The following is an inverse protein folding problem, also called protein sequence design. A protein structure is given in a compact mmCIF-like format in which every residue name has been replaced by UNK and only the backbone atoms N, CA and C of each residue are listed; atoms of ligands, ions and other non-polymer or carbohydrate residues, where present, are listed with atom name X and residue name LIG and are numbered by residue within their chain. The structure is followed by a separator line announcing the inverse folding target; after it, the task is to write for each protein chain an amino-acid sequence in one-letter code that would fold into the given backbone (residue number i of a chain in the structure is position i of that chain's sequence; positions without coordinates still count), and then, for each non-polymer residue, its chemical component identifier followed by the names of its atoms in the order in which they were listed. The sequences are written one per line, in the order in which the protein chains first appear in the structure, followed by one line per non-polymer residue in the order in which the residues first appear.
data_IF_808307209152
#
_entry.id   IF_808307209152
#
_cell.length_a   1.000
_cell.length_b   1.000
_cell.length_c   1.000
_cell.angle_alpha   90.00
_cell.angle_beta   90.00
_cell.angle_gamma   90.00
#
_symmetry.space_group_name_H-M   'P 1'
#
loop_
_entity.id
_entity.type
_entity.pdbx_description
1 polymer ?
#
# COMPACT_ATOMS: atom_id res chain seq x y z
N UNK A 1 55.14 1.73 -6.44
CA UNK A 1 56.48 1.64 -5.67
C UNK A 1 56.38 0.59 -4.50
N UNK A 2 57.51 -0.46 -5.20
CA UNK A 2 57.85 -1.21 -3.57
C UNK A 2 57.21 -2.00 -2.86
N UNK A 3 57.35 -3.65 -3.41
CA UNK A 3 57.87 -4.76 -3.86
C UNK A 3 57.59 -5.82 -2.31
N UNK A 4 57.63 -6.44 -2.40
CA UNK A 4 58.63 -7.69 -2.12
C UNK A 4 58.72 -8.23 -0.44
N UNK A 5 58.99 -9.58 -0.49
CA UNK A 5 59.73 -10.54 -0.31
C UNK A 5 58.88 -11.60 0.66
N UNK A 6 58.29 -13.07 0.30
CA UNK A 6 58.76 -14.16 -0.54
C UNK A 6 59.63 -14.46 0.93
N UNK A 7 59.67 -15.86 1.70
CA UNK A 7 60.02 -17.19 1.11
C UNK A 7 59.57 -17.98 2.81
N UNK A 8 59.13 -19.17 2.21
CA UNK A 8 59.61 -20.52 1.87
C UNK A 8 60.03 -20.96 3.50
N UNK A 9 60.00 -22.59 3.62
CA UNK A 9 60.56 -23.25 4.11
C UNK A 9 59.93 -24.70 4.18
N UNK A 10 60.40 -25.85 3.61
CA UNK A 10 60.41 -26.96 3.62
C UNK A 10 60.71 -28.06 4.47
N UNK A 11 60.00 -29.23 4.33
CA UNK A 11 60.44 -30.20 5.01
C UNK A 11 60.05 -30.52 6.74
N UNK A 12 59.11 -31.36 7.41
CA UNK A 12 59.80 -32.90 7.12
C UNK A 12 59.00 -33.72 7.23
N UNK A 13 58.83 -34.80 6.09
CA UNK A 13 58.45 -36.16 6.53
C UNK A 13 59.31 -36.98 7.52
N UNK A 14 57.91 -37.51 8.80
CA UNK A 14 58.32 -38.56 9.32
C UNK A 14 57.11 -39.71 9.15
N UNK A 15 57.29 -40.67 8.82
CA UNK A 15 56.37 -41.80 9.09
C UNK A 15 56.49 -42.89 10.14
N UNK A 16 55.36 -42.65 11.04
CA UNK A 16 54.65 -43.41 12.23
C UNK A 16 53.71 -44.64 11.58
N UNK A 17 54.32 -45.79 11.33
CA UNK A 17 53.34 -46.86 11.14
C UNK A 17 52.51 -46.84 12.62
N UNK A 18 51.04 -46.95 13.16
CA UNK A 18 50.93 -46.74 13.80
C UNK A 18 50.17 -48.29 13.69
N UNK A 19 50.42 -49.16 14.55
CA UNK A 19 49.67 -50.64 14.25
C UNK A 19 48.10 -50.60 14.69
N UNK A 20 47.29 -50.84 14.11
CA UNK A 20 45.53 -50.91 14.74
C UNK A 20 46.07 -51.36 16.22
N UNK A 21 45.47 -50.34 17.18
CA UNK A 21 45.18 -50.77 18.98
C UNK A 21 44.32 -51.97 19.06
N UNK A 22 44.69 -53.22 19.30
CA UNK A 22 44.51 -54.32 20.19
C UNK A 22 42.68 -53.45 20.75
N UNK A 23 41.73 -53.86 20.45
CA UNK A 23 40.64 -53.96 20.90
C UNK A 23 40.47 -54.57 22.44
N UNK A 24 40.40 -54.12 23.21
CA UNK A 24 40.35 -54.49 24.60
C UNK A 24 39.24 -55.12 24.88
N UNK A 25 38.22 -55.46 24.04
CA UNK A 25 36.78 -56.41 24.52
C UNK A 25 37.16 -57.56 24.13
N UNK A 26 36.63 -58.18 25.10
CA UNK A 26 36.51 -59.42 25.29
C UNK A 26 35.71 -60.56 24.35
N UNK A 27 36.02 -60.67 23.27
CA UNK A 27 35.35 -61.42 22.45
C UNK A 27 33.90 -62.72 22.89
N UNK A 28 32.89 -62.80 22.18
CA UNK A 28 31.83 -63.91 22.66
C UNK A 28 32.08 -65.14 22.50
N UNK A 29 32.50 -65.58 21.20
CA UNK A 29 32.95 -66.46 20.76
C UNK A 29 33.90 -66.14 19.71
N UNK A 30 34.74 -67.27 19.21
CA UNK A 30 35.70 -67.41 17.71
C UNK A 30 34.76 -68.16 16.68
N UNK A 31 34.86 -67.67 15.31
CA UNK A 31 33.72 -68.35 14.30
C UNK A 31 34.97 -68.59 13.12
N UNK A 32 34.55 -69.64 12.28
CA UNK A 32 35.70 -69.79 11.19
C UNK A 32 34.89 -68.82 10.30
N UNK A 33 35.50 -68.45 9.58
CA UNK A 33 35.17 -67.57 8.34
C UNK A 33 34.34 -68.48 7.27
N UNK A 34 34.89 -69.67 6.95
CA UNK A 34 34.27 -70.56 6.08
C UNK A 34 32.96 -71.52 6.14
N UNK A 35 33.24 -71.99 7.72
CA UNK A 35 32.14 -72.72 8.09
C UNK A 35 31.19 -72.21 9.15
N UNK A 36 30.47 -71.05 8.95
CA UNK A 36 30.06 -70.13 9.98
C UNK A 36 28.96 -71.17 11.06
N UNK A 37 29.06 -72.27 10.90
CA UNK A 37 28.59 -73.52 12.25
C UNK A 37 29.21 -73.86 13.25
N UNK A 38 30.83 -73.24 12.93
CA UNK A 38 31.77 -73.73 13.83
C UNK A 38 32.47 -72.83 15.06
N UNK A 39 32.12 -72.94 16.07
CA UNK A 39 32.21 -71.59 17.17
C UNK A 39 33.50 -72.23 17.81
N UNK A 40 33.88 -71.98 18.47
CA UNK A 40 34.77 -71.83 19.83
C UNK A 40 35.00 -70.61 20.49
N UNK A 41 35.01 -71.39 22.05
CA UNK A 41 35.17 -69.87 23.22
C UNK A 41 37.08 -69.60 23.30
N UNK A 42 37.66 -70.38 22.58
CA UNK A 42 39.30 -69.91 22.30
C UNK A 42 39.42 -69.12 21.19
N UNK A 43 40.54 -68.41 21.20
CA UNK A 43 41.46 -68.32 19.65
C UNK A 43 42.17 -69.01 19.75
N UNK A 44 42.14 -69.83 17.73
CA UNK A 44 42.78 -71.43 17.10
C UNK A 44 42.34 -70.92 15.72
N UNK A 45 42.74 -72.49 15.31
CA UNK A 45 42.32 -72.87 13.94
C UNK A 45 41.44 -73.72 13.68
N UNK A 46 40.84 -73.42 12.70
CA UNK A 46 39.21 -74.28 12.31
C UNK A 46 39.69 -75.59 11.68
N UNK A 47 39.33 -76.82 12.53
CA UNK A 47 40.20 -78.35 12.88
C UNK A 47 39.82 -78.91 11.49
N UNK A 48 38.63 -78.33 10.08
CA UNK A 48 38.43 -78.93 9.02
C UNK A 48 39.43 -77.91 7.79
N UNK A 49 39.78 -76.75 7.86
CA UNK A 49 40.31 -75.80 6.65
C UNK A 49 41.63 -75.06 6.99
N UNK A 50 41.84 -75.03 8.45
CA UNK A 50 43.08 -75.01 9.42
C UNK A 50 43.05 -73.46 9.34
N UNK A 51 42.22 -72.18 8.88
CA UNK A 51 42.15 -71.12 8.87
C UNK A 51 41.80 -70.57 10.34
N UNK A 52 42.62 -69.30 10.42
CA UNK A 52 42.72 -68.39 12.06
C UNK A 52 41.06 -68.42 11.99
N UNK A 53 40.28 -68.49 13.40
CA UNK A 53 39.19 -67.86 13.81
C UNK A 53 38.53 -66.66 14.13
N UNK A 54 38.11 -65.79 13.89
CA UNK A 54 37.60 -64.45 13.60
C UNK A 54 36.65 -64.47 14.86
N UNK A 55 36.98 -63.42 15.62
CA UNK A 55 36.28 -63.02 17.33
C UNK A 55 34.75 -62.27 16.96
N UNK A 56 34.22 -63.03 17.38
CA UNK A 56 32.75 -61.78 17.29
C UNK A 56 32.86 -61.58 18.81
N UNK A 57 32.30 -60.33 18.52
CA UNK A 57 32.19 -59.68 19.84
C UNK A 57 30.32 -58.65 20.02
N UNK A 58 29.92 -58.97 21.33
CA UNK A 58 28.48 -58.67 21.34
C UNK A 58 28.10 -57.41 20.17
N UNK A 59 27.11 -57.72 19.71
CA UNK A 59 26.56 -56.00 18.97
C UNK A 59 26.83 -55.24 20.15
N UNK A 60 26.91 -54.36 20.33
CA UNK A 60 26.80 -53.32 21.08
C UNK A 60 24.74 -52.71 20.69
N UNK A 61 24.20 -52.91 21.14
CA UNK A 61 22.94 -52.32 21.34
C UNK A 61 23.11 -50.82 20.41
N UNK A 62 22.66 -50.63 19.49
CA UNK A 62 23.14 -49.08 19.37
C UNK A 62 23.00 -47.92 19.60
N UNK A 63 23.90 -47.02 19.81
CA UNK A 63 24.27 -46.12 19.90
C UNK A 63 22.81 -45.39 20.13
N UNK A 64 22.34 -44.48 21.08
CA UNK A 64 21.15 -43.63 21.60
C UNK A 64 20.64 -43.19 20.21
N UNK A 65 19.61 -42.54 19.96
CA UNK A 65 19.00 -42.15 18.76
C UNK A 65 19.59 -41.30 17.50
N UNK A 66 19.39 -42.10 16.20
CA UNK A 66 20.23 -41.60 15.24
C UNK A 66 19.91 -39.98 15.52
N UNK A 67 21.31 -38.99 15.09
CA UNK A 67 20.49 -37.97 14.96
C UNK A 67 19.95 -37.30 14.71
N UNK A 68 19.30 -36.80 14.74
CA UNK A 68 17.48 -36.70 14.45
C UNK A 68 17.61 -35.25 13.39
N UNK A 69 17.21 -35.85 12.00
CA UNK A 69 17.43 -35.23 11.00
C UNK A 69 17.72 -34.12 11.06
N UNK A 70 18.48 -32.74 10.60
CA UNK A 70 18.91 -31.68 10.74
C UNK A 70 18.02 -30.73 10.60
N UNK A 71 17.02 -30.34 11.88
CA UNK A 71 15.99 -29.56 12.21
C UNK A 71 16.21 -28.15 12.70
N UNK A 72 15.68 -27.53 11.82
CA UNK A 72 15.74 -26.16 12.17
C UNK A 72 14.85 -25.44 12.98
N UNK A 73 15.25 -25.12 14.61
CA UNK A 73 14.37 -24.57 15.69
C UNK A 73 14.41 -23.13 15.44
N UNK A 74 13.16 -22.30 15.75
CA UNK A 74 12.84 -20.71 15.89
C UNK A 74 11.58 -20.61 17.46
N UNK A 75 11.96 -19.17 17.41
CA UNK A 75 11.03 -18.97 18.48
C UNK A 75 9.36 -18.22 17.94
N UNK A 76 8.98 -18.79 18.43
CA UNK A 76 7.74 -17.90 17.97
C UNK A 76 7.59 -16.55 18.74
N UNK A 77 7.15 -15.68 17.44
CA UNK A 77 7.75 -14.27 18.01
C UNK A 77 6.25 -13.57 18.15
N UNK A 78 5.82 -12.49 18.63
CA UNK A 78 4.91 -11.55 18.22
C UNK A 78 5.64 -10.11 17.98
N UNK A 79 5.08 -9.95 17.20
CA UNK A 79 5.61 -8.19 16.26
C UNK A 79 4.89 -8.10 15.44
N UNK A 80 5.87 -6.70 15.05
CA UNK A 80 4.73 -5.86 14.24
C UNK A 80 4.96 -6.98 12.57
N UNK A 81 3.86 -6.84 11.35
CA UNK A 81 4.45 -7.25 10.53
C UNK A 81 4.09 -6.34 9.59
N UNK A 82 4.72 -6.37 8.51
CA UNK A 82 4.70 -5.45 7.28
C UNK A 82 4.11 -5.88 5.78
N UNK A 83 3.05 -5.46 5.37
CA UNK A 83 2.62 -5.69 4.42
C UNK A 83 2.64 -4.59 3.07
N UNK A 84 2.66 -5.36 1.82
CA UNK A 84 2.09 -4.15 1.04
C UNK A 84 0.71 -4.92 0.08
N UNK A 85 -0.22 -4.08 0.24
CA UNK A 85 -1.03 -3.86 -0.67
C UNK A 85 -1.01 -3.57 -2.03
N UNK A 86 -1.21 -4.07 -3.42
CA UNK A 86 -0.72 -4.06 -3.53
C UNK A 86 -2.48 -4.17 -4.87
N UNK A 87 -3.23 -3.01 -5.96
CA UNK A 87 -4.20 -2.96 -5.88
C UNK A 87 -4.37 -1.78 -7.27
N UNK A 88 -5.27 -1.92 -7.98
CA UNK A 88 -5.63 -0.41 -9.24
C UNK A 88 -6.34 0.78 -8.39
N UNK A 89 -6.41 1.88 -8.79
CA UNK A 89 -6.60 3.23 -8.35
C UNK A 89 -7.15 4.00 -9.78
N UNK A 90 -8.04 4.63 -9.35
CA UNK A 90 -8.70 6.02 -10.41
C UNK A 90 -8.67 6.76 -9.76
N UNK A 91 -7.82 7.99 -10.68
CA UNK A 91 -7.79 9.24 -10.39
C UNK A 91 -8.62 10.42 -10.40
N UNK A 92 -9.15 11.04 -9.22
CA UNK A 92 -10.13 11.95 -9.19
C UNK A 92 -9.50 13.36 -8.74
N UNK A 93 -10.68 14.55 -9.25
CA UNK A 93 -10.10 15.63 -8.79
C UNK A 93 -10.45 15.67 -7.26
N UNK A 94 -9.69 16.75 -6.37
CA UNK A 94 -10.51 16.40 -5.03
C UNK A 94 -11.47 17.49 -4.69
N UNK A 95 -12.76 17.02 -5.05
CA UNK A 95 -13.60 17.78 -4.68
C UNK A 95 -13.76 19.68 -3.61
N UNK A 96 -12.93 19.06 -2.85
CA UNK A 96 -12.54 20.51 -1.87
C UNK A 96 -11.89 21.44 -3.27
N UNK A 97 -11.69 20.96 -4.15
CA UNK A 97 -10.75 21.74 -5.12
C UNK A 97 -11.76 22.35 -6.55
N UNK A 98 -12.87 21.45 -6.62
CA UNK A 98 -13.72 21.42 -7.99
C UNK A 98 -14.69 23.39 -7.93
N UNK A 99 -13.78 24.03 -8.74
CA UNK A 99 -14.91 25.15 -8.71
C UNK A 99 -15.51 25.27 -10.04
N UNK A 100 -17.17 25.29 -9.99
CA UNK A 100 -18.43 24.97 -11.22
C UNK A 100 -18.14 26.81 -10.87
N UNK A 101 -18.12 26.54 -12.87
CA UNK A 101 -18.51 28.32 -13.01
C UNK A 101 -20.00 28.06 -13.24
N UNK A 102 -20.94 28.99 -12.41
CA UNK A 102 -22.51 29.16 -12.78
C UNK A 102 -22.93 29.88 -13.40
N UNK A 103 -23.87 29.63 -14.62
CA UNK A 103 -24.83 31.26 -14.33
C UNK A 103 -25.82 31.23 -13.67
N UNK A 104 -25.18 32.89 -13.49
CA UNK A 104 -26.56 33.38 -12.15
C UNK A 104 -27.24 34.23 -12.67
N UNK A 105 -27.81 33.95 -14.07
CA UNK A 105 -28.86 34.20 -14.60
C UNK A 105 -28.82 33.52 -16.06
N UNK A 106 -30.19 33.89 -17.00
CA UNK A 106 -30.18 33.66 -18.22
C UNK A 106 -29.18 34.93 -19.15
N UNK A 107 -29.13 34.00 -20.52
CA UNK A 107 -28.70 34.83 -21.42
C UNK A 107 -28.03 34.21 -22.43
N UNK A 108 -27.08 34.68 -23.02
CA UNK A 108 -25.81 34.48 -24.10
C UNK A 108 -24.91 34.58 -24.05
N UNK A 109 -24.03 33.87 -25.24
CA UNK A 109 -22.33 33.22 -24.68
C UNK A 109 -22.20 33.98 -25.98
N UNK A 110 -21.75 35.49 -26.13
CA UNK A 110 -21.21 36.00 -27.36
C UNK A 110 -20.06 35.82 -27.53
N UNK A 111 -19.01 35.59 -26.83
CA UNK A 111 -17.50 35.10 -26.95
C UNK A 111 -16.96 34.25 -26.42
N UNK A 112 -16.47 33.02 -26.72
CA UNK A 112 -15.12 32.13 -25.71
C UNK A 112 -13.80 32.97 -25.95
N UNK A 113 -13.40 33.20 -24.76
CA UNK A 113 -11.99 33.52 -25.08
C UNK A 113 -11.22 31.95 -24.94
N UNK A 114 -10.00 32.63 -25.58
CA UNK A 114 -8.68 31.46 -26.07
C UNK A 114 -8.20 31.20 -24.96
N UNK A 115 -7.83 29.71 -25.23
CA UNK A 115 -7.83 28.82 -24.11
C UNK A 115 -8.46 28.11 -23.08
N UNK A 116 -9.40 28.41 -23.82
CA UNK A 116 -10.73 27.94 -22.41
C UNK A 116 -11.36 26.53 -23.18
N UNK A 117 -10.58 25.57 -23.75
CA UNK A 117 -11.14 24.22 -24.14
C UNK A 117 -11.01 23.17 -22.83
N UNK A 118 -11.46 22.32 -22.74
CA UNK A 118 -11.35 21.35 -21.69
C UNK A 118 -9.47 20.69 -22.08
N UNK A 119 -9.07 20.50 -20.87
CA UNK A 119 -7.77 20.14 -20.45
C UNK A 119 -7.28 21.68 -20.84
N UNK A 120 -7.06 22.80 -21.52
CA UNK A 120 -6.79 24.05 -20.81
C UNK A 120 -6.08 24.85 -19.15
N UNK A 121 -5.64 25.00 -19.29
CA UNK A 121 -5.26 25.55 -18.11
C UNK A 121 -5.46 27.19 -18.02
N UNK A 122 -5.87 27.50 -16.52
CA UNK A 122 -6.37 28.81 -16.67
C UNK A 122 -5.85 28.87 -15.14
N UNK A 123 -5.69 30.55 -14.78
CA UNK A 123 -5.41 31.20 -14.09
C UNK A 123 -6.25 31.67 -13.52
N UNK A 124 -6.86 31.89 -12.07
CA UNK A 124 -7.50 33.02 -11.10
C UNK A 124 -7.60 34.51 -11.95
N UNK A 125 -8.89 34.43 -12.31
CA UNK A 125 -9.34 36.15 -12.74
C UNK A 125 -8.94 35.99 -14.58
N UNK A 126 -8.94 35.25 -15.20
CA UNK A 126 -8.52 34.80 -16.36
C UNK A 126 -9.91 34.57 -17.30
N UNK A 127 -9.84 35.44 -18.31
CA UNK A 127 -10.86 35.58 -18.87
C UNK A 127 -11.60 34.08 -19.37
N UNK A 128 -12.98 33.37 -19.69
CA UNK A 128 -13.40 32.31 -19.72
C UNK A 128 -14.47 32.35 -20.74
N UNK A 129 -14.88 33.01 -21.01
CA UNK A 129 -16.16 33.26 -21.87
C UNK A 129 -17.11 35.00 -22.02
N UNK A 130 -17.51 35.63 -22.50
CA UNK A 130 -18.08 37.11 -22.65
C UNK A 130 -20.05 36.75 -22.52
N UNK A 131 -20.39 36.89 -21.76
CA UNK A 131 -21.86 36.69 -21.91
C UNK A 131 -22.71 37.88 -21.92
N UNK A 132 -23.72 38.05 -22.26
CA UNK A 132 -24.33 39.50 -22.46
C UNK A 132 -26.19 38.73 -21.56
N UNK A 133 -26.95 39.59 -20.54
CA UNK A 133 -28.13 39.11 -20.32
C UNK A 133 -28.61 40.42 -19.78
N UNK A 134 -30.20 40.47 -19.94
CA UNK A 134 -30.75 41.08 -19.34
C UNK A 134 -30.74 41.86 -17.82
N UNK A 135 -30.46 40.84 -17.22
CA UNK A 135 -30.56 41.13 -15.49
C UNK A 135 -29.33 41.44 -15.13
N UNK A 136 -27.98 40.75 -16.28
CA UNK A 136 -26.53 41.58 -15.79
C UNK A 136 -26.52 43.23 -16.18
N UNK A 137 -27.43 43.96 -17.40
CA UNK A 137 -27.45 45.43 -17.32
C UNK A 137 -28.46 45.41 -16.41
N UNK A 138 -29.18 45.20 -16.09
CA UNK A 138 -30.04 45.66 -15.12
C UNK A 138 -29.17 45.52 -13.48
N UNK A 139 -28.95 44.54 -13.03
CA UNK A 139 -27.93 44.75 -11.65
C UNK A 139 -26.57 46.25 -11.95
N UNK A 140 -26.24 46.11 -13.48
CA UNK A 140 -25.08 47.20 -13.01
C UNK A 140 -25.74 48.58 -12.90
N UNK A 141 -26.62 48.63 -13.41
CA UNK A 141 -27.64 50.32 -13.72
C UNK A 141 -28.19 50.34 -11.62
N UNK A 142 -28.36 49.75 -11.27
CA UNK A 142 -29.50 49.00 -10.02
C UNK A 142 -27.58 49.41 -9.09
N UNK A 143 -26.71 49.20 -9.35
CA UNK A 143 -25.24 49.45 -8.50
C UNK A 143 -24.36 50.82 -8.92
N UNK A 144 -24.37 51.48 -9.98
CA UNK A 144 -24.55 52.71 -9.98
C UNK A 144 -25.71 53.45 -9.45
N UNK A 145 -26.76 53.37 -9.73
CA UNK A 145 -26.92 54.23 -8.66
C UNK A 145 -27.35 54.28 -7.80
N UNK A 146 -27.01 53.31 -6.52
CA UNK A 146 -26.44 52.69 -5.41
C UNK A 146 -25.26 53.58 -4.91
N UNK A 147 -24.46 53.38 -5.81
CA UNK A 147 -23.08 54.14 -6.11
C UNK A 147 -23.38 55.80 -5.43
N UNK A 148 -23.66 56.35 -6.59
CA UNK A 148 -24.19 57.52 -7.02
C UNK A 148 -24.90 58.08 -5.81
N UNK A 149 -26.17 57.20 -4.79
CA UNK A 149 -26.90 57.72 -3.82
C UNK A 149 -25.87 57.86 -2.42
N UNK A 150 -24.59 56.83 -2.83
CA UNK A 150 -23.86 57.03 -1.36
C UNK A 150 -22.65 57.85 -1.39
N UNK A 151 -22.37 58.27 -2.70
CA UNK A 151 -21.70 59.14 -3.10
C UNK A 151 -22.63 60.90 -2.59
N UNK A 152 -23.55 60.96 -3.24
CA UNK A 152 -24.60 62.09 -2.88
C UNK A 152 -25.77 62.25 -1.90
N UNK A 153 -25.63 61.57 -0.61
CA UNK A 153 -26.67 61.08 -0.02
C UNK A 153 -27.75 62.57 0.12
N UNK A 154 -28.85 61.97 -0.08
CA UNK A 154 -29.80 62.82 0.19
C UNK A 154 -30.05 63.17 1.41
N UNK A 155 -30.56 64.33 2.28
CA UNK A 155 -30.66 64.45 3.32
C UNK A 155 -31.68 63.23 4.22
N UNK A 156 -31.12 62.67 5.01
CA UNK A 156 -31.51 61.25 5.41
C UNK A 156 -31.97 61.77 7.09
N UNK A 157 -33.83 60.82 6.95
CA UNK A 157 -34.24 61.10 8.39
C UNK A 157 -32.99 60.37 10.01
N UNK A 158 -33.32 61.16 11.11
CA UNK A 158 -32.64 60.06 12.26
C UNK A 158 -32.70 59.09 12.28
N UNK A 159 -31.62 57.76 12.02
CA UNK A 159 -31.86 56.82 12.19
C UNK A 159 -31.79 55.63 11.26
N UNK A 160 -31.41 56.45 9.92
CA UNK A 160 -31.41 56.03 8.49
C UNK A 160 -30.07 56.33 7.69
N UNK A 161 -28.99 56.46 8.50
CA UNK A 161 -27.72 56.95 8.37
C UNK A 161 -26.83 56.29 7.60
N UNK A 162 -27.15 54.76 7.76
CA UNK A 162 -26.46 53.43 7.20
C UNK A 162 -26.88 53.11 5.82
N UNK A 163 -28.40 53.91 5.45
CA UNK A 163 -29.23 52.55 4.46
C UNK A 163 -28.86 52.72 3.12
N UNK A 164 -27.93 54.35 2.70
CA UNK A 164 -27.19 54.43 1.28
C UNK A 164 -26.30 53.20 0.62
N UNK A 165 -24.99 53.02 2.23
CA UNK A 165 -24.09 52.02 2.59
C UNK A 165 -24.39 50.46 2.55
N UNK A 166 -25.38 50.22 3.11
CA UNK A 166 -25.87 48.69 2.66
C UNK A 166 -26.82 48.68 1.39
N UNK A 167 -27.34 50.03 0.39
CA UNK A 167 -27.81 49.32 -0.45
C UNK A 167 -26.57 49.18 -1.78
N UNK A 168 -25.83 49.98 -1.52
CA UNK A 168 -24.14 49.79 -2.02
C UNK A 168 -23.68 48.39 -1.52
N UNK A 169 -23.77 47.87 -0.55
CA UNK A 169 -23.09 46.59 -0.33
C UNK A 169 -24.09 45.89 -0.98
N UNK A 170 -24.97 45.55 -1.07
CA UNK A 170 -26.42 44.34 -1.67
C UNK A 170 -26.27 44.87 -2.95
N UNK A 171 -25.91 45.61 -3.52
CA UNK A 171 -26.05 46.19 -4.88
C UNK A 171 -24.95 45.50 -5.61
N UNK A 172 -24.04 45.49 -4.67
CA UNK A 172 -22.30 44.57 -5.16
C UNK A 172 -22.34 43.61 -5.41
N UNK A 173 -22.90 42.91 -3.97
CA UNK A 173 -22.78 41.42 -3.52
C UNK A 173 -23.59 40.55 -4.68
N UNK A 174 -24.88 41.59 -5.47
CA UNK A 174 -25.60 41.13 -6.04
C UNK A 174 -24.91 40.59 -7.63
N UNK A 175 -23.94 41.94 -8.31
CA UNK A 175 -23.11 41.87 -8.81
C UNK A 175 -22.26 40.44 -9.00
N UNK A 176 -21.75 40.46 -7.93
CA UNK A 176 -20.72 39.31 -7.64
C UNK A 176 -21.54 38.08 -7.81
N UNK A 177 -22.66 38.21 -7.43
CA UNK A 177 -23.32 36.47 -7.41
C UNK A 177 -23.78 36.63 -9.35
N UNK A 178 -23.90 37.27 -9.75
CA UNK A 178 -24.17 37.26 -11.09
C UNK A 178 -22.98 37.09 -12.09
N UNK A 179 -21.72 36.88 -11.88
CA UNK A 179 -20.60 36.51 -11.83
C UNK A 179 -19.67 38.06 -12.52
N UNK A 180 -19.60 39.02 -12.33
CA UNK A 180 -19.28 40.04 -12.28
C UNK A 180 -17.54 39.82 -11.52
N UNK A 181 -16.28 39.74 -12.42
CA UNK A 181 -15.36 39.96 -11.56
C UNK A 181 -14.92 41.30 -10.85
N UNK A 182 -14.25 41.13 -9.59
CA UNK A 182 -13.32 42.64 -9.22
C UNK A 182 -13.25 43.71 -9.87
N UNK A 183 -12.39 43.15 -10.92
CA UNK A 183 -11.97 43.86 -11.74
C UNK A 183 -12.77 44.61 -12.85
N UNK A 184 -13.67 43.69 -13.13
CA UNK A 184 -14.96 45.04 -13.97
C UNK A 184 -15.43 45.45 -12.80
N UNK A 185 -16.16 44.75 -11.68
CA UNK A 185 -16.84 45.73 -10.76
C UNK A 185 -16.28 47.26 -10.29
N UNK A 186 -14.81 47.35 -10.41
CA UNK A 186 -14.07 48.75 -10.25
C UNK A 186 -14.23 49.35 -11.64
N UNK A 187 -13.85 48.62 -12.98
CA UNK A 187 -14.24 49.46 -13.90
C UNK A 187 -15.48 49.92 -13.86
N UNK A 188 -16.62 49.35 -13.76
CA UNK A 188 -17.82 49.78 -13.28
C UNK A 188 -17.71 51.22 -12.70
N UNK A 189 -17.16 51.00 -11.58
CA UNK A 189 -17.10 52.23 -10.73
C UNK A 189 -16.64 53.43 -10.91
N UNK A 190 -15.48 53.32 -11.56
CA UNK A 190 -14.74 54.50 -12.66
C UNK A 190 -14.89 55.28 -13.73
N UNK A 191 -15.29 53.95 -14.65
CA UNK A 191 -16.06 54.66 -16.02
C UNK A 191 -17.63 55.19 -16.40
N UNK A 192 -18.37 54.45 -14.94
CA UNK A 192 -19.68 54.44 -14.92
C UNK A 192 -20.75 54.43 -15.97
N UNK A 193 -19.81 53.36 -16.74
CA UNK A 193 -21.08 53.15 -18.06
C UNK A 193 -21.04 51.80 -18.00
N UNK A 194 -22.26 51.50 -17.76
CA UNK A 194 -23.03 49.76 -18.40
C UNK A 194 -22.43 48.86 -19.38
N UNK A 195 -21.45 47.96 -19.29
CA UNK A 195 -21.37 47.56 -20.36
C UNK A 195 -22.47 46.71 -20.54
N UNK A 196 -23.11 45.95 -21.51
CA UNK A 196 -23.91 44.85 -22.05
C UNK A 196 -23.15 43.48 -21.68
N UNK A 197 -21.87 43.65 -21.97
CA UNK A 197 -21.15 42.28 -21.92
C UNK A 197 -20.59 42.19 -20.67
N UNK A 198 -20.19 40.90 -20.12
CA UNK A 198 -19.89 40.54 -18.54
C UNK A 198 -19.06 39.47 -19.25
N UNK A 199 -17.38 40.01 -18.44
CA UNK A 199 -16.39 38.79 -18.81
C UNK A 199 -16.83 37.54 -17.72
N UNK A 200 -17.37 36.42 -17.99
CA UNK A 200 -16.90 35.49 -17.00
C UNK A 200 -15.74 35.02 -16.51
N UNK A 201 -14.78 35.01 -15.20
CA UNK A 201 -13.82 34.97 -15.04
C UNK A 201 -13.51 33.47 -14.19
N UNK A 202 -11.76 32.99 -14.43
CA UNK A 202 -11.98 31.45 -14.06
C UNK A 202 -11.63 32.10 -12.29
N UNK A 203 -12.46 31.49 -11.17
CA UNK A 203 -12.58 31.68 -10.20
C UNK A 203 -10.80 31.48 -8.77
N UNK A 204 -10.49 30.13 -9.87
CA UNK A 204 -9.47 29.78 -9.41
C UNK A 204 -8.73 29.18 -10.27
N UNK A 205 -7.19 29.11 -9.68
CA UNK A 205 -6.16 28.65 -11.08
C UNK A 205 -6.63 27.17 -11.15
N UNK A 206 -6.25 26.44 -12.29
CA UNK A 206 -6.38 24.91 -12.13
C UNK A 206 -6.67 24.64 -13.67
N UNK A 207 -7.34 23.17 -14.06
CA UNK A 207 -7.68 22.51 -15.42
C UNK A 207 -8.90 22.66 -15.75
N UNK A 208 -9.38 23.23 -17.17
CA UNK A 208 -10.75 23.22 -17.37
C UNK A 208 -11.10 21.32 -17.40
N UNK A 209 -11.93 20.97 -15.83
CA UNK A 209 -12.41 19.12 -16.49
C UNK A 209 -13.57 19.38 -17.45
N UNK A 210 -14.72 20.36 -17.97
CA UNK A 210 -15.20 20.49 -18.57
C UNK A 210 -16.18 22.10 -19.62
N UNK A 211 -16.39 21.90 -20.19
CA UNK A 211 -16.67 23.62 -20.95
C UNK A 211 -18.17 23.11 -21.39
N UNK A 212 -19.51 23.56 -20.91
CA UNK A 212 -20.70 23.46 -21.55
C UNK A 212 -20.80 24.31 -21.91
N UNK A 213 -20.42 25.52 -22.44
CA UNK A 213 -20.30 27.06 -22.95
C UNK A 213 -19.83 26.75 -24.42
N UNK A 214 -20.47 26.90 -25.21
CA UNK A 214 -20.44 27.75 -26.47
C UNK A 214 -20.76 28.73 -27.38
N UNK A 215 -20.22 29.36 -28.35
CA UNK A 215 -20.24 31.05 -28.98
C UNK A 215 -21.67 30.66 -29.69
N UNK A 216 -22.47 31.91 -28.85
CA UNK A 216 -23.76 31.98 -29.60
C UNK A 216 -25.07 31.33 -28.66
N UNK A 217 -24.67 30.43 -27.75
CA UNK A 217 -25.50 29.40 -26.87
C UNK A 217 -26.26 30.51 -26.30
N UNK A 218 -27.54 30.29 -26.09
CA UNK A 218 -28.21 30.44 -25.24
C UNK A 218 -28.17 29.81 -23.57
N UNK A 219 -28.01 30.69 -22.71
CA UNK A 219 -28.19 29.19 -21.07
C UNK A 219 -29.42 30.12 -20.19
N UNK A 220 -29.87 29.24 -19.50
CA UNK A 220 -30.47 29.20 -18.23
C UNK A 220 -29.67 29.53 -17.28
N UNK A 221 -30.64 30.27 -16.29
CA UNK A 221 -29.97 30.36 -14.71
C UNK A 221 -29.60 28.82 -14.20
N UNK A 222 -28.28 28.81 -12.99
CA UNK A 222 -27.83 27.50 -12.40
C UNK A 222 -27.32 26.91 -13.62
N UNK A 223 -26.91 26.54 -15.01
CA UNK A 223 -26.40 26.24 -15.89
C UNK A 223 -24.87 26.11 -15.71
N UNK A 224 -24.31 25.25 -15.07
CA UNK A 224 -22.93 25.15 -15.31
C UNK A 224 -22.60 25.48 -16.53
N UNK A 225 -21.23 26.30 -16.85
CA UNK A 225 -20.68 26.37 -18.22
C UNK A 225 -19.37 26.07 -18.22
N UNK A 226 -18.84 26.08 -17.03
CA UNK A 226 -17.12 25.59 -16.85
C UNK A 226 -17.23 24.82 -15.58
N UNK A 227 -16.08 24.06 -15.55
CA UNK A 227 -15.63 23.10 -14.20
C UNK A 227 -14.33 23.47 -14.66
N UNK A 228 -13.55 23.68 -13.40
CA UNK A 228 -12.41 24.41 -13.34
C UNK A 228 -11.78 23.42 -11.99
N UNK A 229 -10.92 22.66 -12.14
CA UNK A 229 -10.03 21.86 -10.94
C UNK A 229 -8.73 22.19 -10.91
N UNK A 230 -8.49 22.41 -9.27
CA UNK A 230 -7.20 22.74 -9.42
C UNK A 230 -6.37 21.40 -8.72
N UNK A 231 -5.58 20.72 -9.92
CA UNK A 231 -4.61 19.46 -10.15
C UNK A 231 -3.55 19.34 -9.25
N UNK A 232 -3.24 20.11 -8.21
CA UNK A 232 -1.74 20.18 -7.81
C UNK A 232 -1.87 19.17 -6.67
N UNK A 233 -3.33 19.13 -6.00
CA UNK A 233 -3.27 17.62 -5.31
C UNK A 233 -4.92 16.78 -5.97
N UNK A 234 -4.42 15.63 -6.01
CA UNK A 234 -5.68 14.52 -6.40
C UNK A 234 -5.99 13.16 -5.53
N UNK A 235 -7.24 13.20 -5.70
CA UNK A 235 -7.35 12.07 -4.84
C UNK A 235 -7.38 10.76 -6.23
N UNK A 236 -6.70 9.52 -5.40
CA UNK A 236 -6.86 8.49 -6.02
C UNK A 236 -8.03 7.70 -5.08
N UNK A 237 -8.79 7.41 -5.92
CA UNK A 237 -9.98 6.04 -5.22
C UNK A 237 -9.38 4.29 -5.82
N UNK A 238 -8.96 4.02 -4.66
CA UNK A 238 -8.26 2.28 -4.84
C UNK A 238 -9.63 1.61 -4.89
N UNK A 239 -9.65 -0.12 -5.25
CA UNK A 239 -10.29 -0.91 -4.86
C UNK A 239 -9.49 -2.00 -4.35
N UNK A 240 -9.94 -2.50 -3.17
CA UNK A 240 -9.59 -3.62 -2.08
C UNK A 240 -10.29 -5.02 -2.35
N UNK A 241 -9.77 -5.82 -2.53
CA UNK A 241 -10.72 -6.99 -2.16
C UNK A 241 -11.36 -7.23 -0.56
N UNK A 242 -12.50 -7.65 -0.64
CA UNK A 242 -13.34 -7.38 0.76
C UNK A 242 -12.48 -8.53 1.69
N UNK A 243 -11.32 -9.13 1.25
CA UNK A 243 -10.67 -10.50 1.98
C UNK A 243 -9.77 -9.70 3.23
N UNK A 244 -9.38 -8.14 1.95
CA UNK A 244 -7.86 -7.49 2.96
C UNK A 244 -9.11 -6.40 3.84
N UNK A 245 -7.95 -6.38 4.79
CA UNK A 245 -8.30 -5.06 5.93
C UNK A 245 -9.00 -4.23 5.17
N UNK A 246 -10.27 -3.99 5.48
CA UNK A 246 -11.20 -2.58 5.36
C UNK A 246 -10.60 -1.22 6.27
N UNK A 247 -9.93 -1.38 7.63
CA UNK A 247 -9.46 -0.76 8.84
C UNK A 247 -8.28 -0.26 8.41
N UNK A 248 -7.63 0.19 7.06
CA UNK A 248 -6.69 0.46 7.11
C UNK A 248 -6.27 1.24 8.05
N UNK A 249 -5.12 1.58 8.63
CA UNK A 249 -5.23 2.80 9.49
C UNK A 249 -4.76 4.01 8.69
N UNK A 250 -5.90 5.37 9.33
CA UNK A 250 -5.96 6.77 8.91
C UNK A 250 -3.98 6.70 8.37
N UNK A 251 -3.82 7.62 7.09
CA UNK A 251 -2.56 8.12 6.79
C UNK A 251 -1.62 7.16 7.11
N UNK A 252 -1.96 5.96 6.75
CA UNK A 252 -0.97 5.15 5.82
C UNK A 252 -0.09 5.22 4.67
N UNK A 253 1.21 4.84 4.89
CA UNK A 253 1.67 5.34 3.59
C UNK A 253 1.55 4.53 2.43
N UNK A 254 1.35 5.55 1.17
CA UNK A 254 1.00 4.10 -0.10
C UNK A 254 1.80 4.85 -1.16
N UNK A 255 2.02 4.51 -2.11
CA UNK A 255 2.54 4.76 -3.55
C UNK A 255 1.58 4.63 -4.95
N UNK A 256 1.55 5.78 -5.57
CA UNK A 256 0.82 5.60 -6.96
C UNK A 256 1.73 5.64 -8.07
N UNK A 257 1.51 4.72 -8.61
CA UNK A 257 2.19 4.88 -9.75
C UNK A 257 1.85 5.36 -11.33
N UNK A 258 1.65 6.19 -11.82
CA UNK A 258 1.07 6.59 -13.31
C UNK A 258 1.43 5.69 -14.63
N UNK A 259 0.48 4.93 -15.40
CA UNK A 259 1.02 3.93 -16.25
C UNK A 259 2.35 4.68 -17.65
N UNK A 260 3.54 3.41 -17.66
CA UNK A 260 4.14 3.91 -18.67
C UNK A 260 5.42 4.56 -17.58
N UNK A 261 5.50 5.12 -16.69
CA UNK A 261 6.41 5.56 -15.88
C UNK A 261 6.98 4.64 -14.62
N UNK A 262 8.18 5.03 -14.21
CA UNK A 262 9.05 3.98 -13.40
C UNK A 262 9.01 4.78 -11.90
N UNK A 263 8.48 6.39 -11.75
CA UNK A 263 8.58 7.11 -10.71
C UNK A 263 6.91 7.15 -10.07
N UNK A 264 7.09 6.36 -8.18
CA UNK A 264 6.07 6.53 -7.93
C UNK A 264 5.96 8.00 -7.41
N UNK A 265 4.85 8.37 -7.36
CA UNK A 265 4.71 9.21 -6.78
C UNK A 265 3.77 9.11 -4.77
N UNK A 266 4.11 9.68 -4.17
CA UNK A 266 3.90 9.52 -2.68
C UNK A 266 2.72 9.85 -2.88
N UNK A 267 1.97 8.91 -1.55
CA UNK A 267 -0.06 8.84 -1.04
C UNK A 267 0.05 8.63 0.05
N UNK A 268 -1.36 9.19 0.98
CA UNK A 268 -0.92 8.79 1.89
C UNK A 268 -3.05 8.54 1.86
N UNK A 269 -2.91 7.32 2.87
CA UNK A 269 -4.76 6.81 2.85
C UNK A 269 -5.59 8.01 3.92
N UNK A 270 -6.18 8.58 3.04
CA UNK A 270 -7.70 9.37 3.68
C UNK A 270 -8.26 8.65 4.63
N UNK A 271 -8.80 9.37 5.70
CA UNK A 271 -9.50 8.92 6.78
C UNK A 271 -10.87 8.73 6.61
N UNK A 272 -11.02 8.94 5.35
CA UNK A 272 -12.80 8.89 4.51
C UNK A 272 -12.84 7.02 4.56
N UNK A 273 -13.88 6.78 5.36
CA UNK A 273 -14.54 5.39 5.42
C UNK A 273 -14.60 4.70 4.36
N UNK A 274 -13.82 3.54 4.41
CA UNK A 274 -14.18 2.86 2.28
C UNK A 274 -15.32 2.19 2.61
N UNK A 275 -15.91 2.69 1.20
CA UNK A 275 -17.47 2.39 0.94
C UNK A 275 -17.23 0.92 -0.34
N UNK A 276 -17.61 0.57 0.86
CA UNK A 276 -18.30 -1.41 0.44
C UNK A 276 -18.91 -1.32 -1.16
N UNK A 277 -18.44 -1.70 -2.26
CA UNK A 277 -19.13 -1.78 -3.71
C UNK A 277 -19.45 -3.24 -3.74
N UNK A 278 -20.97 -3.30 -3.63
CA UNK A 278 -21.37 -4.44 -3.77
C UNK A 278 -21.14 -5.46 -4.81
N UNK A 279 -21.46 -5.30 -5.89
CA UNK A 279 -21.10 -5.28 -7.49
C UNK A 279 -19.61 -6.26 -7.52
N UNK A 280 -18.81 -5.18 -7.19
CA UNK A 280 -17.40 -5.85 -7.22
C UNK A 280 -16.63 -6.35 -6.13
N UNK A 281 -17.54 -6.59 -5.26
CA UNK A 281 -17.18 -7.35 -3.68
C UNK A 281 -15.91 -6.47 -3.01
N UNK A 282 -15.79 -4.79 -3.45
CA UNK A 282 -14.03 -3.86 -3.64
C UNK A 282 -14.33 -3.42 -2.00
N UNK A 283 -14.12 -3.09 -1.22
CA UNK A 283 -13.68 -1.28 -0.74
C UNK A 283 -13.10 -0.55 -1.15
N UNK A 284 -13.94 0.38 -1.64
CA UNK A 284 -12.93 1.59 -1.88
C UNK A 284 -12.65 2.25 -0.95
N UNK A 285 -11.36 2.47 -1.15
CA UNK A 285 -10.17 3.16 -0.17
C UNK A 285 -9.89 4.67 -0.78
N UNK A 286 -10.15 5.91 -0.21
CA UNK A 286 -9.26 7.29 -0.97
C UNK A 286 -8.04 6.89 -0.13
N UNK A 287 -7.29 7.68 -1.40
CA UNK A 287 -5.70 8.35 -0.85
C UNK A 287 -5.76 10.11 -1.52
N UNK A 288 -4.72 10.43 -1.02
CA UNK A 288 -4.15 11.76 -1.29
C UNK A 288 -3.59 11.84 -2.30
N UNK A 289 -2.86 12.33 -3.17
CA UNK A 289 -1.70 12.31 -3.83
C UNK A 289 -1.68 13.47 -4.00
N UNK A 290 -0.24 14.44 -3.92
CA UNK A 290 0.38 15.43 -4.57
C UNK A 290 0.85 15.06 -5.60
N UNK A 291 0.40 16.00 -6.42
CA UNK A 291 0.64 15.76 -8.49
C UNK A 291 1.65 16.83 -8.78
N UNK A 292 2.84 17.00 -8.81
CA UNK A 292 3.78 17.93 -9.30
C UNK A 292 3.71 17.51 -11.01
N UNK A 293 3.50 18.78 -11.77
CA UNK A 293 3.68 18.74 -12.70
C UNK A 293 2.45 18.02 -13.64
N UNK A 294 1.62 17.54 -13.20
CA UNK A 294 0.15 17.74 -13.31
C UNK A 294 0.09 16.32 -14.07
N UNK A 295 0.93 15.13 -13.65
CA UNK A 295 1.39 13.81 -13.96
C UNK A 295 -0.13 13.17 -13.99
N UNK A 296 -1.03 12.95 -13.08
CA UNK A 296 -1.88 12.40 -12.80
C UNK A 296 -3.15 13.12 -13.52
N UNK A 297 -3.60 12.69 -14.09
CA UNK A 297 -4.68 12.88 -14.79
C UNK A 297 -6.53 12.36 -14.07
N UNK A 298 -7.02 13.21 -14.14
CA UNK A 298 -8.37 12.70 -13.85
C UNK A 298 -9.10 11.33 -14.79
N UNK A 299 -9.68 10.55 -14.51
CA UNK A 299 -9.99 9.34 -15.28
C UNK A 299 -9.32 8.12 -15.21
N UNK A 300 -7.38 8.35 -14.91
CA UNK A 300 -6.42 7.61 -15.49
C UNK A 300 -6.34 6.56 -14.14
N UNK A 301 -6.02 5.53 -14.81
CA UNK A 301 -5.76 3.93 -13.85
C UNK A 301 -4.44 4.35 -13.29
N UNK A 302 -4.59 4.03 -12.19
CA UNK A 302 -2.75 4.20 -11.62
C UNK A 302 -2.93 2.69 -10.95
N UNK A 303 -1.41 2.45 -10.86
CA UNK A 303 -0.94 1.09 -9.81
C UNK A 303 -0.88 1.80 -8.63
N UNK A 304 -1.16 1.13 -7.31
CA UNK A 304 -1.39 1.59 -6.14
C UNK A 304 -0.99 0.48 -5.05
N UNK A 305 -0.24 1.01 -4.09
CA UNK A 305 1.29 0.33 -3.32
C UNK A 305 0.49 0.62 -1.84
N UNK A 306 -0.09 0.27 -0.91
CA UNK A 306 -0.39 0.90 0.23
C UNK A 306 0.74 -0.06 1.41
N UNK A 307 1.27 0.14 2.08
CA UNK A 307 2.17 0.02 3.14
C UNK A 307 1.45 -0.14 4.26
N UNK A 308 0.82 -1.30 4.73
CA UNK A 308 0.60 -1.48 6.37
C UNK A 308 1.48 -2.47 7.17
N UNK A 309 1.09 -1.86 8.42
CA UNK A 309 2.13 -1.76 9.53
C UNK A 309 1.02 -2.76 10.31
N UNK A 310 1.09 -4.09 10.27
CA UNK A 310 0.07 -4.34 11.70
C UNK A 310 1.08 -4.94 12.72
N UNK A 311 0.47 -4.12 14.22
CA UNK A 311 1.22 -4.60 15.21
C UNK A 311 0.69 -5.93 15.67
N UNK A 312 1.38 -6.22 16.68
CA UNK A 312 1.14 -7.29 17.99
C UNK A 312 0.75 -8.77 17.39
N UNK A 313 1.05 -9.31 16.01
CA UNK A 313 1.32 -10.22 15.33
C UNK A 313 1.85 -11.16 15.92
N UNK A 314 1.24 -12.27 16.30
CA UNK A 314 1.79 -13.88 16.37
C UNK A 314 2.00 -14.68 15.38
N UNK A 315 3.28 -14.48 14.68
CA UNK A 315 3.40 -15.03 13.32
C UNK A 315 4.72 -16.25 13.33
N UNK A 316 4.40 -17.22 12.32
CA UNK A 316 5.41 -17.85 12.24
C UNK A 316 5.90 -18.55 10.45
N UNK A 317 7.15 -18.91 10.34
CA UNK A 317 7.27 -19.20 9.02
C UNK A 317 6.61 -20.03 7.99
N UNK A 318 5.99 -20.02 6.93
CA UNK A 318 5.30 -21.13 6.42
C UNK A 318 5.92 -21.80 6.16
N UNK A 319 7.06 -22.28 6.40
CA UNK A 319 7.80 -23.67 6.28
C UNK A 319 7.99 -24.73 7.81
N UNK A 320 7.15 -23.49 8.76
CA UNK A 320 6.74 -24.21 9.92
C UNK A 320 5.89 -25.20 10.06
N UNK A 321 4.55 -24.88 9.20
CA UNK A 321 3.45 -24.54 8.97
C UNK A 321 3.06 -26.20 7.92
N UNK A 322 2.26 -27.62 8.94
CA UNK A 322 2.26 -28.62 7.93
C UNK A 322 0.34 -28.60 8.08
N UNK A 323 0.07 -28.75 6.65
CA UNK A 323 -1.23 -29.42 6.41
C UNK A 323 -0.91 -30.54 6.34
N UNK A 324 -1.94 -31.43 7.72
CA UNK A 324 -2.25 -32.88 7.33
C UNK A 324 -3.89 -33.55 7.79
N UNK A 325 -4.39 -33.90 7.13
CA UNK A 325 -5.61 -34.28 6.38
C UNK A 325 -6.46 -33.19 6.77
N UNK A 326 -5.90 -31.83 6.59
CA UNK A 326 -7.13 -30.71 6.65
C UNK A 326 -7.20 -29.94 7.78
N UNK A 327 -6.15 -30.26 8.63
CA UNK A 327 -5.63 -29.62 9.53
C UNK A 327 -4.20 -29.11 9.90
N UNK A 328 -4.25 -27.48 9.81
CA UNK A 328 -2.63 -27.05 9.77
C UNK A 328 -1.88 -27.63 11.64
N UNK A 329 -0.83 -27.85 11.79
CA UNK A 329 0.34 -28.03 12.86
C UNK A 329 1.51 -28.07 12.66
N UNK A 330 1.70 -27.52 13.69
CA UNK A 330 3.14 -27.16 13.95
C UNK A 330 4.07 -27.85 14.48
N UNK A 331 5.32 -28.60 14.63
CA UNK A 331 5.89 -28.86 16.23
C UNK A 331 6.17 -27.99 16.98
N UNK A 332 6.43 -28.54 17.64
CA UNK A 332 6.68 -27.82 19.32
C UNK A 332 7.74 -28.60 19.99
N UNK A 333 8.76 -28.07 20.49
CA UNK A 333 9.78 -28.68 20.83
C UNK A 333 9.11 -28.80 22.49
N UNK A 334 9.58 -30.34 22.77
CA UNK A 334 8.99 -30.93 24.19
C UNK A 334 10.40 -31.05 25.22
N UNK A 335 11.19 -30.59 24.67
CA UNK A 335 12.76 -30.94 25.42
C UNK A 335 13.01 -32.22 24.89
N UNK A 336 14.80 -32.33 25.11
CA UNK A 336 15.33 -33.88 24.99
C UNK A 336 15.12 -34.22 23.50
N UNK A 337 15.25 -33.16 22.47
CA UNK A 337 15.15 -34.03 21.01
C UNK A 337 13.53 -34.63 20.64
N UNK A 338 12.39 -34.29 21.48
CA UNK A 338 11.36 -34.54 21.05
C UNK A 338 10.66 -33.18 20.58
N UNK A 339 9.88 -33.41 19.37
CA UNK A 339 9.07 -32.61 18.79
C UNK A 339 7.56 -33.01 18.65
N UNK A 340 6.64 -31.97 19.22
CA UNK A 340 4.99 -32.74 19.35
C UNK A 340 4.41 -32.12 18.08
N UNK A 341 3.89 -32.88 17.43
CA UNK A 341 2.63 -31.67 16.25
C UNK A 341 1.67 -31.03 17.88
N UNK A 342 1.26 -30.09 17.16
CA UNK A 342 0.26 -29.28 17.86
C UNK A 342 -0.57 -28.63 16.90
N UNK A 343 -1.90 -28.94 17.00
CA UNK A 343 -2.63 -27.98 15.97
C UNK A 343 -2.42 -26.44 16.26
N UNK A 344 -2.70 -25.81 15.16
CA UNK A 344 -3.13 -24.39 14.75
C UNK A 344 -3.80 -24.33 14.26
N UNK A 345 -4.31 -22.84 14.43
CA UNK A 345 -5.59 -22.13 13.25
C UNK A 345 -4.49 -21.14 13.00
N UNK A 346 -4.73 -20.86 11.38
CA UNK A 346 -3.78 -20.16 11.11
C UNK A 346 -4.58 -18.60 10.83
N UNK A 347 -4.50 -17.75 10.19
CA UNK A 347 -4.07 -16.66 9.93
C UNK A 347 -3.84 -16.33 8.79
N UNK A 348 -3.87 -15.08 8.78
CA UNK A 348 -3.34 -14.33 7.04
C UNK A 348 -2.16 -14.26 7.52
N UNK A 349 -1.80 -14.58 5.64
CA UNK A 349 0.09 -14.66 4.94
C UNK A 349 0.64 -13.17 4.94
N UNK A 350 1.58 -13.04 5.49
CA UNK A 350 2.16 -12.22 5.35
C UNK A 350 3.45 -12.39 4.83
N UNK A 351 3.70 -12.57 3.67
CA UNK A 351 4.57 -13.10 2.41
C UNK A 351 5.19 -14.01 3.03
N UNK A 352 6.51 -14.41 3.59
CA UNK A 352 7.44 -15.95 4.08
C UNK A 352 6.87 -16.27 5.46
N UNK A 353 5.43 -15.43 6.45
CA UNK A 353 5.06 -15.81 7.34
C UNK A 353 3.26 -15.90 7.31
N UNK A 354 3.03 -17.11 8.30
CA UNK A 354 1.65 -17.01 8.84
C UNK A 354 1.69 -16.27 10.09
N UNK A 355 0.62 -16.00 9.84
CA UNK A 355 -0.22 -15.01 11.68
C UNK A 355 -1.04 -16.96 11.74
N UNK A 356 -0.79 -16.92 13.11
CA UNK A 356 -1.10 -17.90 14.15
C UNK A 356 -2.45 -17.08 15.12
N UNK A 357 -3.41 -17.59 14.95
CA UNK A 357 -4.74 -17.19 15.67
C UNK A 357 -4.98 -17.94 16.95
N UNK A 358 -4.43 -19.22 16.65
CA UNK A 358 -4.62 -19.91 18.03
C UNK A 358 -3.53 -21.06 17.94
N UNK A 359 -3.33 -21.77 19.21
CA UNK A 359 -2.69 -23.16 19.35
C UNK A 359 -0.93 -23.05 19.95
N UNK A 360 -0.37 -21.73 19.64
CA UNK A 360 0.76 -21.24 19.71
C UNK A 360 0.73 -19.60 20.91
N UNK A 361 1.79 -20.18 21.96
CA UNK A 361 1.67 -18.72 22.20
C UNK A 361 3.56 -17.97 22.10
N UNK A 362 3.97 -16.96 22.69
CA UNK A 362 4.94 -15.96 22.58
C UNK A 362 6.28 -16.68 23.38
N UNK A 363 7.17 -17.11 22.63
CA UNK A 363 7.95 -18.00 23.19
C UNK A 363 8.01 -19.28 23.36
N UNK A 364 7.07 -20.13 22.28
CA UNK A 364 7.09 -21.61 21.95
C UNK A 364 7.93 -21.86 21.51
N UNK A 365 8.78 -22.70 21.96
CA UNK A 365 10.07 -22.97 20.62
C UNK A 365 9.54 -24.27 19.31
N UNK A 366 9.30 -23.97 18.05
CA UNK A 366 9.59 -24.69 17.25
C UNK A 366 10.31 -24.94 15.56
N UNK A 367 9.81 -25.77 15.10
CA UNK A 367 10.57 -26.76 13.99
C UNK A 367 10.53 -25.54 12.83
N UNK A 368 11.21 -24.89 12.59
CA UNK A 368 11.05 -23.97 11.25
C UNK A 368 11.42 -25.22 10.11
N UNK A 369 12.29 -25.82 10.10
CA UNK A 369 12.84 -26.83 8.69
C UNK A 369 13.04 -28.38 9.36
N UNK A 370 12.31 -28.94 8.54
CA UNK A 370 12.67 -30.56 8.58
C UNK A 370 11.75 -30.72 9.29
N UNK A 371 10.69 -29.93 9.40
CA UNK A 371 9.26 -30.80 9.96
C UNK A 371 8.62 -31.59 9.03
N UNK A 372 8.88 -31.88 7.66
CA UNK A 372 8.74 -33.01 7.06
C UNK A 372 9.14 -34.51 7.12
N UNK A 373 10.97 -34.44 7.37
CA UNK A 373 11.23 -35.41 8.05
C UNK A 373 11.03 -35.97 9.59
N UNK A 374 10.41 -35.19 10.28
CA UNK A 374 9.70 -35.82 11.78
C UNK A 374 8.28 -36.32 11.50
N UNK A 375 7.73 -35.69 10.82
CA UNK A 375 6.63 -36.89 9.98
C UNK A 375 6.73 -37.81 9.04
N UNK A 376 7.48 -38.05 8.57
CA UNK A 376 7.43 -39.02 8.07
C UNK A 376 8.34 -40.32 9.04
N UNK A 377 9.26 -39.94 10.35
CA UNK A 377 9.69 -40.65 11.04
C UNK A 377 8.85 -41.38 11.64
N UNK A 378 7.42 -40.54 12.18
CA UNK A 378 6.65 -40.76 13.06
C UNK A 378 5.65 -41.61 12.45
N UNK A 379 5.60 -41.78 11.27
CA UNK A 379 4.63 -42.68 10.29
C UNK A 379 5.19 -44.03 10.39
N UNK A 380 6.81 -43.57 9.90
CA UNK A 380 7.05 -45.35 10.27
C UNK A 380 7.81 -45.76 11.45
N UNK A 381 7.11 -45.07 12.73
CA UNK A 381 7.07 -45.62 14.09
C UNK A 381 5.63 -45.80 14.37
N UNK A 382 4.59 -46.07 13.80
CA UNK A 382 2.99 -46.21 13.93
C UNK A 382 2.38 -47.61 12.78
N UNK A 383 3.47 -47.57 11.86
CA UNK A 383 3.26 -49.33 11.02
C UNK A 383 4.46 -49.81 11.55
#
# INVERSE_FOLDING_TARGET
MRAVVLLAAIAALSACGGSPAADARKPLYWRDPMHPAYTSDRPGKAPDCGMDLEPVYEERAAAGPAPSPAVTLGKVERGTVERTLRTIGRVAPDENRVYPVVAGCEGWITKLAPGTATGDRVRKGQALAVVNGRELSTAARTFLYALKAAENPAPVLPGDEGAPALTLREARRNLENLGFGEAQIRELEQTRQVSLDVVLTAPASGVILARAAYPRQRFDRDVELFRIADLARVWVVADLPADDPTDLPERSAAHVTAPGRSASLPAVVSGALARFEPSSRTAKVRLEADNPGLVLRPDMVVDVEIALSIPDVLSVPVSAVRNVAGTSQVFVDAGAGRYEPRPVRVGRRFGDRLEIVSGLVAGDTIVVSGAFLLDAERRRRRD
#
